data_IF_655606513562
#
_entry.id   IF_655606513562
#
_cell.length_a   1.000
_cell.length_b   1.000
_cell.length_c   1.000
_cell.angle_alpha   90.00
_cell.angle_beta   90.00
_cell.angle_gamma   90.00
#
_symmetry.space_group_name_H-M   'P 1'
#
loop_
_entity.id
_entity.type
_entity.pdbx_description
1 polymer ?
#
# COMPACT_ATOMS: atom_id res chain seq x y z
N UNK A 1 48.65 -22.64 9.66
CA UNK A 1 48.30 -22.13 8.16
C UNK A 1 46.44 -22.91 8.33
N UNK A 2 46.70 -24.17 8.05
CA UNK A 2 45.10 -24.38 7.73
C UNK A 2 44.16 -24.49 8.61
N UNK A 3 44.00 -24.14 9.70
CA UNK A 3 43.05 -23.61 10.41
C UNK A 3 42.59 -22.70 10.74
N UNK A 4 42.96 -21.57 10.03
CA UNK A 4 43.14 -20.08 9.59
C UNK A 4 42.50 -20.17 7.99
N UNK A 5 43.07 -20.73 7.46
CA UNK A 5 42.45 -20.92 5.73
C UNK A 5 40.97 -21.28 6.22
N UNK A 6 40.23 -22.22 6.97
CA UNK A 6 39.03 -22.62 7.37
C UNK A 6 38.02 -21.58 7.76
N UNK A 7 38.87 -21.28 8.58
CA UNK A 7 38.34 -19.67 9.45
C UNK A 7 38.16 -18.79 8.44
N UNK A 8 38.37 -18.28 7.52
CA UNK A 8 38.45 -17.41 6.36
C UNK A 8 37.22 -17.66 5.60
N UNK A 9 37.48 -19.01 5.18
CA UNK A 9 36.35 -19.72 4.52
C UNK A 9 34.77 -19.70 4.70
N UNK A 10 34.90 -20.04 6.07
CA UNK A 10 33.54 -19.57 7.17
C UNK A 10 32.92 -18.53 7.17
N UNK A 11 33.52 -17.55 7.22
CA UNK A 11 33.28 -15.86 7.29
C UNK A 11 33.25 -15.91 6.01
N UNK A 12 33.50 -16.04 4.93
CA UNK A 12 32.72 -15.99 3.74
C UNK A 12 31.70 -16.44 3.11
N UNK A 13 31.14 -17.09 3.61
CA UNK A 13 30.12 -17.84 3.66
C UNK A 13 29.00 -17.11 4.09
N UNK A 14 28.95 -16.56 4.83
CA UNK A 14 28.32 -15.62 5.53
C UNK A 14 27.25 -14.14 4.60
N UNK A 15 27.37 -14.63 3.39
CA UNK A 15 26.46 -13.88 2.47
C UNK A 15 25.48 -13.25 3.17
N UNK A 16 25.78 -11.51 3.28
CA UNK A 16 24.20 -10.74 3.69
C UNK A 16 23.70 -10.88 2.51
N UNK A 17 22.77 -11.94 3.24
CA UNK A 17 21.19 -11.56 2.12
C UNK A 17 20.75 -10.19 2.65
N UNK A 18 21.16 -9.07 2.38
CA UNK A 18 20.47 -7.68 2.00
C UNK A 18 18.77 -8.23 1.57
N UNK A 19 18.06 -9.03 2.22
CA UNK A 19 16.49 -8.87 1.98
C UNK A 19 16.31 -7.21 2.08
N UNK A 20 15.71 -6.90 1.43
CA UNK A 20 14.51 -5.71 1.44
C UNK A 20 13.69 -5.66 2.13
N UNK A 21 13.78 -5.37 3.34
CA UNK A 21 12.98 -5.81 4.67
C UNK A 21 11.95 -4.56 4.52
N UNK A 22 10.99 -5.27 3.74
CA UNK A 22 9.79 -4.47 3.50
C UNK A 22 8.85 -4.39 4.51
N UNK A 23 8.67 -5.43 5.86
CA UNK A 23 8.09 -5.29 6.54
C UNK A 23 8.63 -4.29 8.05
N UNK A 24 7.73 -3.75 8.53
CA UNK A 24 7.56 -3.28 10.35
C UNK A 24 7.14 -3.89 11.10
N UNK A 25 7.05 -3.47 12.26
CA UNK A 25 6.48 -4.41 13.48
C UNK A 25 5.33 -3.17 13.73
N UNK A 26 3.90 -4.03 13.02
CA UNK A 26 3.04 -3.52 13.81
C UNK A 26 2.15 -3.12 15.24
N UNK A 27 2.42 -1.95 15.92
CA UNK A 27 2.27 -1.28 17.39
C UNK A 27 1.16 -0.16 17.27
N UNK A 28 0.05 0.03 16.43
CA UNK A 28 -0.92 0.96 16.14
C UNK A 28 -2.33 0.78 15.84
N UNK A 29 -2.18 -0.80 15.25
CA UNK A 29 -4.14 -1.06 15.13
C UNK A 29 -3.79 -2.30 15.43
N UNK A 30 -5.15 -3.09 15.63
CA UNK A 30 -6.03 -4.33 16.18
C UNK A 30 -6.58 -5.36 14.95
N UNK A 31 -6.72 -6.05 15.11
CA UNK A 31 -8.02 -6.84 13.92
C UNK A 31 -9.00 -6.79 14.45
N UNK A 32 -9.69 -6.14 13.98
CA UNK A 32 -11.12 -5.81 13.98
C UNK A 32 -11.64 -4.36 14.21
N UNK A 33 -10.55 -3.47 14.23
CA UNK A 33 -10.54 -1.90 13.79
C UNK A 33 -11.00 -1.25 12.58
N UNK A 34 -12.49 -0.39 12.98
CA UNK A 34 -13.36 0.04 12.03
C UNK A 34 -12.76 1.48 12.29
N UNK A 35 -12.49 2.11 11.60
CA UNK A 35 -12.30 4.10 11.56
C UNK A 35 -13.61 4.30 10.37
N UNK A 36 -14.18 5.99 10.90
CA UNK A 36 -15.26 6.56 10.01
C UNK A 36 -15.11 7.79 9.72
N UNK A 37 -14.32 8.14 8.95
CA UNK A 37 -14.18 9.89 8.02
C UNK A 37 -15.38 10.54 7.42
N UNK A 38 -15.17 11.70 8.39
CA UNK A 38 -15.76 12.96 7.39
C UNK A 38 -15.06 13.59 6.42
N UNK A 39 -15.38 13.65 4.96
CA UNK A 39 -14.32 14.37 3.81
C UNK A 39 -15.13 15.83 3.83
N UNK A 40 -13.72 16.84 3.96
CA UNK A 40 -14.27 17.90 4.11
C UNK A 40 -13.72 18.93 2.90
N UNK A 41 -14.40 19.28 1.68
CA UNK A 41 -13.08 20.36 1.09
C UNK A 41 -13.52 21.54 1.70
N UNK A 42 -12.04 22.19 1.85
CA UNK A 42 -11.83 23.67 1.80
C UNK A 42 -12.02 24.80 0.80
N UNK A 43 -12.76 25.51 0.47
CA UNK A 43 -12.45 26.72 -0.38
C UNK A 43 -12.36 27.85 0.19
N UNK A 44 -11.44 28.85 0.37
CA UNK A 44 -11.40 29.85 1.05
C UNK A 44 -11.24 29.92 2.58
N UNK A 45 -12.79 30.22 3.02
CA UNK A 45 -13.28 30.08 4.22
C UNK A 45 -14.44 28.79 4.56
N UNK A 46 -14.89 28.36 3.32
CA UNK A 46 -15.78 27.67 3.46
C UNK A 46 -15.08 26.31 3.46
N UNK A 47 -15.93 25.44 4.47
CA UNK A 47 -16.23 24.04 4.49
C UNK A 47 -16.59 23.13 3.93
N UNK A 48 -16.72 22.41 3.29
CA UNK A 48 -17.67 21.78 2.87
C UNK A 48 -17.55 20.46 2.74
N UNK A 49 -18.72 19.71 3.63
CA UNK A 49 -18.65 18.25 3.12
C UNK A 49 -18.80 17.47 2.49
N UNK A 50 -17.86 17.04 1.47
CA UNK A 50 -17.92 16.50 0.29
C UNK A 50 -17.96 14.53 0.22
N UNK A 51 -18.16 13.97 1.47
CA UNK A 51 -17.92 12.73 1.38
C UNK A 51 -17.87 12.29 2.72
N UNK A 52 -17.87 10.69 2.95
CA UNK A 52 -17.26 10.13 3.62
C UNK A 52 -15.95 9.09 3.55
N UNK A 53 -15.27 8.33 4.53
CA UNK A 53 -14.49 6.94 4.18
C UNK A 53 -14.96 6.20 5.40
N UNK A 54 -14.83 5.23 5.14
CA UNK A 54 -14.65 3.90 6.13
C UNK A 54 -13.38 3.55 6.10
N UNK A 55 -13.01 3.14 6.61
CA UNK A 55 -11.65 2.06 6.55
C UNK A 55 -11.54 0.57 7.56
N UNK A 56 -11.90 -0.58 7.63
CA UNK A 56 -11.32 -1.55 8.05
C UNK A 56 -10.45 -2.79 8.13
N UNK A 57 -9.77 -2.69 8.85
CA UNK A 57 -8.67 -3.79 8.70
C UNK A 57 -8.78 -4.66 9.91
N UNK A 58 -8.58 -6.04 9.26
CA UNK A 58 -8.74 -7.57 10.24
C UNK A 58 -7.19 -8.46 9.78
N UNK A 59 -7.01 -9.29 10.84
CA UNK A 59 -6.19 -10.40 10.39
C UNK A 59 -6.81 -11.12 10.05
N UNK A 60 -6.76 -12.06 8.73
CA UNK A 60 -7.10 -13.45 8.28
C UNK A 60 -6.21 -14.06 7.00
N UNK A 61 -6.48 -14.89 6.35
CA UNK A 61 -5.66 -15.40 5.32
C UNK A 61 -5.63 -14.86 4.29
N UNK A 62 -4.35 -14.91 3.31
CA UNK A 62 -4.36 -14.62 1.86
C UNK A 62 -3.59 -15.73 1.57
N UNK A 63 -4.25 -16.34 0.31
CA UNK A 63 -3.15 -17.65 0.02
C UNK A 63 -3.02 -18.64 1.13
N UNK A 64 -3.84 -18.46 2.02
CA UNK A 64 -3.75 -19.94 3.20
C UNK A 64 -2.19 -19.32 3.89
N UNK A 65 -1.54 -18.13 4.06
CA UNK A 65 -1.44 -17.63 5.15
C UNK A 65 -1.80 -16.38 5.88
N UNK A 66 -1.06 -16.51 6.82
CA UNK A 66 -2.01 -15.14 8.08
C UNK A 66 -1.39 -13.70 7.44
N UNK A 67 -2.31 -12.83 6.88
CA UNK A 67 -2.21 -11.37 6.28
C UNK A 67 -3.40 -10.57 7.07
N UNK A 68 -3.06 -9.41 7.24
CA UNK A 68 -3.72 -7.70 7.37
C UNK A 68 -4.59 -8.14 5.89
N UNK A 69 -5.75 -7.60 6.26
CA UNK A 69 -6.67 -7.41 4.83
C UNK A 69 -6.90 -5.76 6.12
N UNK A 70 -6.93 -4.73 4.69
CA UNK A 70 -7.82 -3.86 5.54
C UNK A 70 -8.15 -3.37 3.79
N UNK A 71 -9.53 -2.22 4.18
CA UNK A 71 -10.27 -2.02 2.77
C UNK A 71 -10.74 -0.28 3.12
N UNK A 72 -10.45 0.58 2.62
CA UNK A 72 -11.39 1.79 2.48
C UNK A 72 -12.08 1.61 1.34
N UNK A 73 -13.38 2.28 2.04
CA UNK A 73 -14.48 2.48 0.70
C UNK A 73 -14.82 4.32 1.51
N UNK A 74 -14.63 5.01 -0.28
CA UNK A 74 -15.05 6.15 -0.20
C UNK A 74 -16.04 7.02 -0.77
N UNK A 75 -16.91 7.43 -0.23
CA UNK A 75 -18.18 7.97 -1.00
C UNK A 75 -18.44 9.54 -0.94
N UNK A 76 -18.57 9.96 -2.05
CA UNK A 76 -19.30 11.43 -2.39
C UNK A 76 -20.34 11.25 -1.48
N UNK A 77 -20.71 12.72 -1.74
CA UNK A 77 -21.83 13.27 -0.70
C UNK A 77 -22.76 12.99 -2.08
N UNK A 78 -23.98 12.34 -1.72
CA UNK A 78 -25.28 12.29 -3.24
C UNK A 78 -25.73 13.33 -3.70
N UNK A 79 -25.91 14.59 -2.82
CA UNK A 79 -26.21 15.73 -3.24
C UNK A 79 -25.30 16.61 -4.53
N UNK A 80 -23.90 15.98 -4.26
CA UNK A 80 -23.01 16.61 -5.06
C UNK A 80 -22.52 15.67 -6.66
N UNK A 81 -23.63 14.14 -6.31
CA UNK A 81 -23.57 13.37 -7.69
C UNK A 81 -23.95 13.85 -8.77
N UNK A 82 -24.45 14.75 -9.12
CA UNK A 82 -25.14 15.55 -10.32
C UNK A 82 -23.69 16.49 -10.59
N UNK A 83 -22.79 16.72 -9.91
CA UNK A 83 -22.00 17.10 -10.26
C UNK A 83 -20.62 16.58 -10.67
N UNK A 84 -20.70 15.39 -9.81
CA UNK A 84 -19.47 14.34 -9.90
C UNK A 84 -19.61 13.12 -9.21
N UNK A 85 -19.61 12.04 -9.33
CA UNK A 85 -19.95 10.92 -8.50
C UNK A 85 -18.20 10.42 -7.79
N UNK A 86 -18.28 10.25 -6.95
CA UNK A 86 -17.08 9.27 -6.04
C UNK A 86 -17.49 8.28 -5.62
N UNK A 87 -17.26 7.00 -5.65
CA UNK A 87 -17.49 5.59 -5.42
C UNK A 87 -15.95 4.98 -5.35
N UNK A 88 -15.02 4.76 -4.49
CA UNK A 88 -13.66 4.67 -4.31
C UNK A 88 -14.05 3.31 -3.28
N UNK A 89 -13.00 1.80 -3.73
CA UNK A 89 -12.88 0.97 -2.73
C UNK A 89 -11.50 0.78 -3.04
N UNK A 90 -10.66 0.68 -1.92
CA UNK A 90 -9.41 0.25 -1.90
C UNK A 90 -9.06 -1.04 -0.69
N UNK A 91 -8.55 -2.26 -1.85
CA UNK A 91 -8.28 -3.26 -0.39
C UNK A 91 -6.38 -3.60 -1.13
N UNK A 92 -6.94 -3.87 0.10
CA UNK A 92 -4.82 -4.45 0.47
C UNK A 92 -4.76 -5.32 1.40
N UNK A 93 -4.38 -6.45 1.20
CA UNK A 93 -3.49 -7.40 1.54
C UNK A 93 -1.72 -7.21 2.50
N UNK A 94 -1.41 -7.01 3.10
CA UNK A 94 0.13 -7.07 3.90
C UNK A 94 0.11 -8.47 4.48
N UNK A 95 1.49 -8.32 4.56
CA UNK A 95 2.23 -9.90 5.42
C UNK A 95 1.67 -9.14 7.34
N UNK A 96 2.09 -10.15 7.98
CA UNK A 96 2.08 -9.77 9.03
C UNK A 96 3.00 -8.43 9.63
N UNK A 97 3.93 -8.75 9.18
CA UNK A 97 5.15 -7.20 9.36
C UNK A 97 4.30 -5.95 8.39
N UNK A 98 3.57 -6.23 7.90
CA UNK A 98 3.11 -5.03 6.73
C UNK A 98 3.60 -4.39 5.40
N UNK A 99 5.15 -5.55 5.34
CA UNK A 99 4.78 -5.57 3.62
C UNK A 99 4.01 -6.17 2.40
N UNK A 100 3.69 -5.06 2.05
CA UNK A 100 2.64 -5.42 0.86
C UNK A 100 2.23 -7.13 0.35
N UNK A 101 1.52 -7.61 -0.15
CA UNK A 101 1.14 -8.88 -0.72
C UNK A 101 0.23 -7.98 -2.14
N UNK A 102 -0.70 -7.64 -2.22
CA UNK A 102 -2.29 -7.56 -2.88
C UNK A 102 -2.46 -6.26 -2.72
N UNK A 103 -2.70 -5.31 -3.91
CA UNK A 103 -3.20 -4.13 -3.88
C UNK A 103 -4.40 -4.22 -4.83
N UNK A 104 -5.85 -3.52 -4.42
CA UNK A 104 -6.59 -3.40 -5.75
C UNK A 104 -7.33 -1.88 -5.34
N UNK A 105 -7.30 -1.39 -6.53
CA UNK A 105 -8.24 -0.07 -6.52
C UNK A 105 -9.21 -0.01 -7.59
N UNK A 106 -10.42 0.11 -6.93
CA UNK A 106 -12.09 -0.07 -7.85
C UNK A 106 -12.74 1.60 -7.60
N UNK A 107 -12.34 2.57 -8.74
CA UNK A 107 -13.02 3.43 -8.68
C UNK A 107 -13.69 3.96 -10.00
N UNK A 108 -14.96 4.85 -9.33
CA UNK A 108 -15.83 5.55 -10.01
C UNK A 108 -16.00 6.69 -9.99
N UNK A 109 -15.17 7.39 -10.67
CA UNK A 109 -14.88 8.77 -11.05
C UNK A 109 -15.62 9.47 -11.79
N UNK A 110 -16.83 10.32 -11.85
CA UNK A 110 -17.48 10.36 -12.69
C UNK A 110 -18.25 9.96 -13.32
N UNK A 111 -18.72 9.49 -14.69
CA UNK A 111 -18.65 8.95 -15.44
C UNK A 111 -18.16 7.64 -15.77
N UNK A 112 -16.54 7.63 -15.42
CA UNK A 112 -15.56 6.55 -15.35
C UNK A 112 -15.33 5.50 -14.55
N UNK A 113 -15.38 4.47 -15.03
CA UNK A 113 -14.87 3.48 -13.72
C UNK A 113 -13.85 2.63 -14.17
N UNK A 114 -12.73 2.57 -13.64
CA UNK A 114 -11.48 1.57 -13.63
C UNK A 114 -11.03 1.19 -12.47
N UNK A 115 -10.18 -0.37 -12.88
CA UNK A 115 -9.42 -0.90 -11.66
C UNK A 115 -8.53 -1.28 -12.04
N UNK A 116 -7.22 -1.16 -10.67
CA UNK A 116 -5.63 -1.41 -10.66
C UNK A 116 -5.99 -2.29 -9.72
N UNK A 117 -4.63 -2.98 -10.34
CA UNK A 117 -4.33 -4.37 -9.17
C UNK A 117 -2.85 -4.36 -9.03
N UNK A 118 -2.56 -4.67 -8.07
CA UNK A 118 -0.86 -4.76 -7.79
C UNK A 118 -0.45 -6.12 -6.92
N UNK A 119 -0.01 -7.20 -7.53
CA UNK A 119 0.45 -8.16 -6.87
C UNK A 119 2.37 -8.20 -6.44
N UNK A 120 2.62 -8.48 -5.02
CA UNK A 120 3.86 -8.11 -4.99
C UNK A 120 4.40 -9.49 -4.41
N UNK A 121 6.38 -9.75 -5.31
CA UNK A 121 6.24 -10.66 -4.63
C UNK A 121 7.86 -10.10 -4.24
N UNK A 122 8.94 -11.05 -4.01
CA UNK A 122 10.51 -10.60 -3.26
C UNK A 122 11.30 -11.84 -3.79
N UNK A 123 11.67 -12.20 -4.93
CA UNK A 123 12.25 -12.80 -5.32
C UNK A 123 13.93 -12.07 -5.00
N UNK A 124 14.62 -12.73 -4.76
CA UNK A 124 16.09 -12.61 -4.23
C UNK A 124 16.53 -11.15 -3.27
N UNK A 125 14.82 -11.18 -2.77
CA UNK A 125 15.24 -9.50 -1.89
C UNK A 125 14.97 -8.10 -2.43
N UNK A 126 14.47 -8.29 -3.84
CA UNK A 126 13.80 -7.81 -4.68
C UNK A 126 12.51 -7.59 -4.82
N UNK A 127 12.02 -6.26 -4.47
CA UNK A 127 10.51 -6.04 -4.80
C UNK A 127 10.23 -6.45 -6.27
N UNK A 128 8.89 -6.74 -6.49
CA UNK A 128 8.75 -7.79 -8.18
C UNK A 128 7.31 -7.15 -7.68
N UNK A 129 6.46 -6.01 -9.04
CA UNK A 129 5.46 -5.84 -8.91
C UNK A 129 4.60 -6.36 -9.99
N UNK A 130 3.51 -7.37 -10.46
CA UNK A 130 3.09 -7.48 -11.37
C UNK A 130 1.68 -6.81 -10.88
N UNK A 131 1.46 -5.33 -12.36
CA UNK A 131 -0.02 -4.61 -12.24
C UNK A 131 -0.63 -5.22 -13.39
N UNK A 132 -1.75 -4.86 -13.22
CA UNK A 132 -3.34 -5.10 -14.12
C UNK A 132 -3.96 -3.67 -14.20
N UNK A 133 -4.43 -3.29 -15.52
CA UNK A 133 -5.68 -2.45 -15.22
C UNK A 133 -6.21 -1.99 -16.12
N UNK A 134 -7.76 -2.46 -15.77
CA UNK A 134 -9.05 -2.23 -16.45
C UNK A 134 -9.23 -0.85 -16.50
N UNK A 135 -8.99 0.14 -17.94
CA UNK A 135 -9.59 1.00 -18.50
C UNK A 135 -11.19 1.26 -18.36
N UNK A 136 -11.68 2.53 -18.65
CA UNK A 136 -13.18 2.78 -18.11
C UNK A 136 -13.58 2.53 -19.37
N UNK A 137 -13.33 1.77 -20.84
CA UNK A 137 -13.75 1.15 -21.58
C UNK A 137 -13.28 -0.78 -21.91
N UNK A 138 -12.82 -0.85 -20.68
CA UNK A 138 -12.19 -2.24 -19.99
C UNK A 138 -11.94 -2.87 -20.93
N UNK A 139 -10.84 -1.70 -21.88
CA UNK A 139 -9.46 -2.28 -22.07
C UNK A 139 -8.19 -2.54 -21.05
N UNK A 140 -7.63 -3.87 -21.09
CA UNK A 140 -6.53 -4.70 -19.58
C UNK A 140 -5.58 -3.94 -20.75
N UNK A 141 -4.37 -3.69 -19.08
CA UNK A 141 -3.02 -3.92 -19.72
C UNK A 141 -2.29 -4.86 -18.51
N UNK A 142 -1.40 -4.83 -18.98
CA UNK A 142 -0.43 -5.40 -17.62
C UNK A 142 0.93 -5.08 -17.76
N UNK A 143 1.74 -4.66 -16.59
CA UNK A 143 3.18 -4.57 -16.68
C UNK A 143 4.05 -5.23 -15.72
N UNK A 144 4.98 -5.66 -15.74
CA UNK A 144 5.85 -5.96 -14.36
C UNK A 144 7.24 -5.46 -13.77
N UNK A 145 7.43 -5.30 -12.55
CA UNK A 145 8.24 -4.12 -12.64
C UNK A 145 9.11 -4.30 -11.56
N UNK A 146 10.46 -4.41 -11.21
CA UNK A 146 11.02 -4.98 -10.63
C UNK A 146 12.01 -3.71 -9.83
N UNK A 147 12.20 -3.91 -8.31
CA UNK A 147 12.71 -2.67 -7.59
C UNK A 147 13.82 -3.21 -6.78
N UNK A 148 15.35 -2.21 -6.40
CA UNK A 148 15.68 -3.04 -5.29
C UNK A 148 15.09 -2.75 -3.95
N UNK A 149 14.59 -1.33 -4.04
CA UNK A 149 13.57 -0.87 -2.88
C UNK A 149 12.43 -1.34 -2.47
N UNK A 150 11.61 -1.51 -1.65
CA UNK A 150 10.41 -1.82 -1.01
C UNK A 150 9.59 -0.61 -1.98
N UNK A 151 8.64 -0.99 -2.21
CA UNK A 151 7.56 0.38 -3.60
C UNK A 151 6.33 -0.45 -2.42
N UNK A 152 5.32 0.65 -2.29
CA UNK A 152 4.15 0.65 -1.22
C UNK A 152 3.00 1.02 -2.12
N UNK A 153 1.77 0.54 -1.59
CA UNK A 153 0.88 0.82 -2.42
C UNK A 153 -0.01 2.35 -1.50
N UNK A 154 -1.11 2.78 -2.05
CA UNK A 154 -2.03 3.61 -1.13
C UNK A 154 -2.32 3.09 0.30
N UNK A 155 -2.90 1.93 0.63
CA UNK A 155 -2.92 1.29 1.74
C UNK A 155 -2.08 0.74 2.44
N UNK A 156 -0.99 0.14 2.16
CA UNK A 156 0.11 -0.50 2.83
C UNK A 156 1.10 1.26 3.24
N UNK A 157 0.86 2.04 2.51
CA UNK A 157 1.77 2.95 3.12
C UNK A 157 1.16 3.76 4.73
N UNK A 158 -0.24 3.73 3.90
CA UNK A 158 -1.22 4.40 5.50
C UNK A 158 -1.09 3.62 6.49
N UNK A 159 -1.00 2.08 6.40
CA UNK A 159 -0.69 1.62 7.64
C UNK A 159 0.50 1.30 8.01
N UNK A 160 1.78 1.35 7.48
CA UNK A 160 2.70 1.97 7.65
C UNK A 160 3.48 3.10 8.18
N UNK A 161 2.28 4.39 8.10
CA UNK A 161 2.72 5.09 8.05
C UNK A 161 1.49 5.70 9.78
N UNK A 162 0.96 4.94 10.39
CA UNK A 162 0.26 4.94 10.99
C UNK A 162 1.29 4.13 12.52
N UNK A 163 2.56 3.60 12.09
CA UNK A 163 3.23 2.99 13.37
C UNK A 163 4.65 3.71 13.31
N UNK A 164 4.43 5.16 12.54
CA UNK A 164 5.76 5.86 13.31
C UNK A 164 5.94 6.68 14.32
N UNK A 165 6.95 6.39 15.34
CA UNK A 165 7.02 7.08 16.60
C UNK A 165 6.81 8.80 16.57
N UNK A 166 6.15 9.34 16.53
CA UNK A 166 5.79 10.70 16.72
C UNK A 166 7.01 11.58 17.60
N UNK A 167 7.39 10.75 18.40
CA UNK A 167 8.42 11.25 19.43
C UNK A 167 9.57 11.23 19.22
N UNK A 168 10.21 10.36 18.00
CA UNK A 168 10.90 10.45 17.27
C UNK A 168 11.15 11.11 16.37
N UNK A 169 10.34 11.72 15.67
CA UNK A 169 10.01 12.79 14.62
C UNK A 169 10.34 14.30 15.29
N UNK A 170 11.06 15.08 13.66
CA UNK A 170 11.21 16.44 14.22
C UNK A 170 10.62 17.40 13.58
N UNK A 171 10.21 18.76 14.01
CA UNK A 171 9.82 19.60 13.27
C UNK A 171 10.53 19.83 12.04
N UNK A 172 9.72 19.62 10.46
CA UNK A 172 10.56 19.70 9.49
C UNK A 172 11.13 18.76 8.90
N UNK A 173 11.12 17.43 9.61
CA UNK A 173 11.69 16.13 9.06
C UNK A 173 10.94 15.42 7.88
N UNK A 174 11.36 15.26 7.01
CA UNK A 174 10.74 14.70 5.65
C UNK A 174 11.04 12.93 5.70
N UNK A 175 9.93 12.65 5.29
CA UNK A 175 9.84 10.54 4.87
C UNK A 175 9.75 10.25 4.10
N UNK A 176 10.61 10.31 3.35
CA UNK A 176 10.56 9.62 1.93
C UNK A 176 10.06 8.06 1.61
N UNK A 177 8.99 8.06 0.92
CA UNK A 177 8.69 6.89 1.01
C UNK A 177 8.30 6.43 -0.20
N UNK A 178 8.89 5.35 -1.24
CA UNK A 178 8.83 4.96 -2.72
C UNK A 178 7.12 4.54 -2.82
N UNK A 179 5.87 4.94 -3.63
CA UNK A 179 4.56 4.46 -3.77
C UNK A 179 4.33 3.91 -5.36
N UNK A 180 3.40 3.55 -5.49
CA UNK A 180 3.28 2.85 -6.70
C UNK A 180 1.90 2.88 -6.78
N UNK A 181 1.41 3.84 -7.52
CA UNK A 181 -0.22 4.33 -7.68
C UNK A 181 -0.89 3.19 -8.76
N UNK A 182 -0.41 2.50 -8.81
CA UNK A 182 -1.05 1.05 -10.45
C UNK A 182 -0.95 1.82 -11.49
N UNK A 183 -0.69 3.01 -12.17
CA UNK A 183 -0.46 3.28 -13.02
C UNK A 183 0.52 3.03 -14.50
N UNK A 184 -0.28 2.15 -15.40
CA UNK A 184 0.62 1.26 -16.49
C UNK A 184 0.93 2.38 -16.80
N UNK A 185 0.24 3.41 -17.25
CA UNK A 185 0.21 4.69 -18.04
C UNK A 185 1.24 5.90 -18.42
N UNK A 186 2.20 5.88 -17.05
CA UNK A 186 3.11 7.15 -17.12
C UNK A 186 4.07 6.21 -16.85
N UNK A 187 5.17 6.72 -18.42
CA UNK A 187 5.71 6.71 -18.56
C UNK A 187 7.22 7.70 -18.11
#
# INVERSE_FOLDING_TARGET
MKKLILTLLIAMGMGLTANAQCGITNTAFKSGESLEYDLYFNWQFIWVKVGSAQMDTKMTKFEGKDAWKSYLITRGNSKLDKYFTMRDTLLSYCNPDLSPLYFRKGAKEGSRYYVDEIWYSYPGGNCQLKKHRIDADGEQHWKTSTYRSCIYDMMSIFLRARNFDGSKLKKGQVISTPISDASILSN
#
